data_IF_373494701909
#
_entry.id   IF_373494701909
#
_cell.length_a   1.000
_cell.length_b   1.000
_cell.length_c   1.000
_cell.angle_alpha   90.00
_cell.angle_beta   90.00
_cell.angle_gamma   90.00
#
_symmetry.space_group_name_H-M   'P 1'
#
loop_
_entity.id
_entity.type
_entity.pdbx_description
1 polymer ?
#
# COMPACT_ATOMS: atom_id res chain seq x y z
N UNK A 1 13.89 15.97 1.20
CA UNK A 1 12.91 15.79 0.47
C UNK A 1 11.98 16.63 0.49
N UNK A 2 11.58 16.98 -0.51
CA UNK A 2 10.67 18.60 -0.12
C UNK A 2 9.74 18.61 1.06
N UNK A 3 9.47 20.00 1.46
CA UNK A 3 8.52 19.60 2.35
C UNK A 3 7.17 20.07 1.86
N UNK A 4 6.00 19.15 2.07
CA UNK A 4 4.84 18.94 1.06
C UNK A 4 3.52 19.83 2.39
N UNK A 5 3.28 20.90 1.55
CA UNK A 5 2.00 21.63 1.90
C UNK A 5 0.62 21.35 1.90
N UNK A 6 -0.96 21.49 1.92
CA UNK A 6 -1.85 21.47 1.03
C UNK A 6 -2.50 22.49 1.20
N UNK A 7 -3.30 23.12 -0.02
CA UNK A 7 -3.81 24.20 0.34
C UNK A 7 -5.78 24.02 -0.10
N UNK A 8 -6.27 24.21 0.11
CA UNK A 8 -7.96 24.56 0.03
C UNK A 8 -8.30 25.73 -0.67
N UNK A 9 -8.51 26.27 -1.66
CA UNK A 9 -9.35 27.01 -2.13
C UNK A 9 -11.16 27.18 -2.56
N UNK A 10 -11.46 27.87 -1.81
CA UNK A 10 -12.74 28.37 -2.23
C UNK A 10 -13.37 27.11 -1.30
N UNK A 11 -13.34 26.37 -0.29
CA UNK A 11 -14.08 24.72 0.05
C UNK A 11 -15.41 25.70 0.52
N UNK A 12 -16.64 24.97 -0.06
CA UNK A 12 -18.54 25.09 0.37
C UNK A 12 -18.36 24.26 1.66
N UNK A 13 -17.77 23.06 1.56
CA UNK A 13 -18.38 22.19 2.86
C UNK A 13 -17.27 22.30 4.15
N UNK A 14 -17.66 22.24 5.42
CA UNK A 14 -16.36 22.32 6.31
C UNK A 14 -16.22 20.96 6.49
N UNK A 15 -17.20 20.06 6.39
CA UNK A 15 -16.49 18.36 6.70
C UNK A 15 -15.44 17.82 5.43
N UNK A 16 -15.38 18.81 4.26
CA UNK A 16 -14.31 18.20 3.39
C UNK A 16 -13.13 18.73 3.63
N UNK A 17 -13.16 20.10 4.32
CA UNK A 17 -11.49 20.76 5.19
C UNK A 17 -11.63 19.60 6.22
N UNK A 18 -11.97 19.40 7.08
CA UNK A 18 -12.13 18.35 8.56
C UNK A 18 -11.50 17.26 7.57
N UNK A 19 -12.20 16.80 6.79
CA UNK A 19 -11.56 14.89 6.10
C UNK A 19 -10.24 15.28 5.17
N UNK A 20 -10.04 16.22 4.72
CA UNK A 20 -8.35 16.69 3.89
C UNK A 20 -7.35 16.65 5.42
N UNK A 21 -7.94 17.43 6.66
CA UNK A 21 -6.57 17.47 7.61
C UNK A 21 -6.69 16.31 7.83
N UNK A 22 -7.74 15.39 8.17
CA UNK A 22 -7.53 14.13 8.42
C UNK A 22 -6.51 13.13 7.70
N UNK A 23 -6.51 13.79 6.31
CA UNK A 23 -5.97 12.73 5.38
C UNK A 23 -4.59 13.06 5.18
N UNK A 24 -4.09 14.28 5.59
CA UNK A 24 -3.18 14.62 5.43
C UNK A 24 -2.10 14.37 6.76
N UNK A 25 -3.16 14.17 8.01
CA UNK A 25 -2.67 13.45 9.35
C UNK A 25 -2.39 11.86 9.25
N UNK A 26 -3.13 11.24 8.29
CA UNK A 26 -2.86 9.61 8.00
C UNK A 26 -1.61 9.55 7.26
N UNK A 27 -1.12 10.64 6.64
CA UNK A 27 0.11 10.34 5.42
C UNK A 27 1.37 11.94 5.88
N UNK A 28 1.33 11.88 7.49
CA UNK A 28 2.40 12.56 7.43
C UNK A 28 2.49 14.05 7.28
N UNK A 29 1.58 14.72 6.63
CA UNK A 29 1.62 15.94 5.94
C UNK A 29 0.18 16.68 7.82
N UNK A 30 1.51 18.27 7.61
CA UNK A 30 0.22 19.38 8.86
C UNK A 30 -0.10 20.71 8.76
N UNK A 31 1.08 20.59 7.71
CA UNK A 31 0.51 22.30 7.00
C UNK A 31 -0.35 22.08 6.19
N UNK A 32 -1.36 23.19 6.55
CA UNK A 32 -2.83 23.24 5.93
C UNK A 32 -2.87 24.82 5.17
N UNK A 33 -2.90 25.11 4.50
CA UNK A 33 -3.28 26.64 4.21
C UNK A 33 -4.60 26.56 3.70
N UNK A 34 -5.46 27.72 3.62
CA UNK A 34 -6.67 27.90 3.35
C UNK A 34 -7.13 29.13 2.40
N UNK A 35 -7.55 28.99 1.15
CA UNK A 35 -8.20 30.50 0.76
C UNK A 35 -9.59 30.92 0.67
N UNK A 36 -9.77 31.92 0.66
CA UNK A 36 -11.54 31.63 1.31
C UNK A 36 -11.98 30.57 2.02
N UNK A 37 -11.68 30.37 3.13
CA UNK A 37 -13.00 28.96 3.65
C UNK A 37 -13.62 29.16 4.12
N UNK A 38 -14.91 28.28 4.24
CA UNK A 38 -15.95 28.33 5.29
C UNK A 38 -15.66 28.39 6.46
N UNK A 39 -16.95 28.97 7.59
CA UNK A 39 -16.17 29.21 8.75
C UNK A 39 -16.48 27.62 9.57
N UNK A 40 -15.11 27.68 10.49
CA UNK A 40 -14.67 26.47 10.87
C UNK A 40 -15.23 26.61 12.56
N UNK A 41 -15.69 26.11 12.85
CA UNK A 41 -16.17 26.75 14.01
C UNK A 41 -16.07 25.43 14.84
N UNK A 42 -15.64 25.38 16.40
CA UNK A 42 -14.72 24.55 17.23
C UNK A 42 -15.53 22.91 17.29
N UNK A 43 -16.86 23.19 17.58
CA UNK A 43 -17.99 22.58 17.73
C UNK A 43 -18.62 22.17 16.26
N UNK A 44 -17.98 22.51 15.01
CA UNK A 44 -18.59 22.65 13.82
C UNK A 44 -18.16 20.73 13.50
N UNK A 45 -19.05 20.52 11.60
CA UNK A 45 -18.59 19.94 10.58
C UNK A 45 -17.28 19.58 10.82
N UNK A 46 -16.63 20.42 10.46
CA UNK A 46 -15.28 20.70 10.04
C UNK A 46 -14.00 18.94 11.06
N UNK A 47 -14.51 20.07 12.52
CA UNK A 47 -13.91 19.10 13.95
C UNK A 47 -14.42 17.63 13.80
N UNK A 48 -15.76 17.72 13.55
CA UNK A 48 -16.40 16.39 13.54
C UNK A 48 -15.69 15.35 12.52
N UNK A 49 -15.36 15.85 11.31
CA UNK A 49 -14.77 15.12 10.32
C UNK A 49 -13.11 14.83 10.44
N UNK A 50 -12.55 15.50 11.09
CA UNK A 50 -11.08 15.70 11.05
C UNK A 50 -10.41 14.67 11.55
N UNK A 51 -11.68 13.48 12.57
CA UNK A 51 -10.42 12.92 13.59
C UNK A 51 -9.60 13.53 14.97
N UNK A 52 -8.29 13.07 14.38
CA UNK A 52 -7.40 13.15 15.49
C UNK A 52 -6.55 14.51 15.42
N UNK A 53 -6.94 14.49 13.81
CA UNK A 53 -6.31 15.86 13.27
C UNK A 53 -7.17 17.37 13.77
N UNK A 54 -8.12 16.96 14.51
CA UNK A 54 -8.85 18.11 15.33
C UNK A 54 -7.47 19.19 16.15
N UNK A 55 -6.76 18.22 16.59
CA UNK A 55 -5.83 18.30 17.95
C UNK A 55 -4.67 19.55 17.40
N UNK A 56 -4.13 19.18 16.04
CA UNK A 56 -2.95 19.92 15.30
C UNK A 56 -3.47 20.26 14.19
N UNK A 57 -3.70 19.51 12.88
CA UNK A 57 -3.59 20.07 11.56
C UNK A 57 -4.97 20.85 11.11
N UNK A 58 -5.97 20.73 12.06
CA UNK A 58 -6.92 22.10 11.85
C UNK A 58 -6.85 22.88 12.51
N UNK A 59 -6.69 22.77 13.82
CA UNK A 59 -6.44 24.47 14.50
C UNK A 59 -5.06 25.04 14.20
N UNK A 60 -4.10 24.21 13.36
CA UNK A 60 -3.04 25.07 12.69
C UNK A 60 -3.03 25.52 11.71
N UNK A 61 -3.96 25.40 10.76
CA UNK A 61 -4.93 25.90 9.21
C UNK A 61 -4.41 27.30 9.40
N UNK A 62 -3.71 27.84 8.39
CA UNK A 62 -3.52 29.27 8.28
C UNK A 62 -4.22 29.75 7.33
N UNK A 63 -4.75 30.38 7.14
CA UNK A 63 -5.59 31.66 5.97
C UNK A 63 -5.12 32.65 5.49
N UNK A 64 -4.83 32.48 4.09
CA UNK A 64 -3.90 32.79 3.33
C UNK A 64 -4.50 33.38 1.78
N UNK A 65 -4.40 34.46 1.17
CA UNK A 65 -4.84 34.81 -0.14
C UNK A 65 -3.76 34.20 -1.33
N UNK A 66 -4.69 33.52 -2.11
CA UNK A 66 -4.22 32.56 -3.36
C UNK A 66 -2.76 33.13 -3.44
N UNK A 67 -2.42 34.35 -3.97
CA UNK A 67 -1.06 35.00 -4.40
C UNK A 67 -0.11 34.52 -3.64
N UNK A 68 -0.17 34.44 -1.97
CA UNK A 68 0.87 33.73 -1.36
C UNK A 68 1.61 31.91 -1.50
N UNK A 69 0.26 31.48 -1.92
CA UNK A 69 0.93 30.15 -2.62
C UNK A 69 1.59 30.06 -4.08
N UNK A 70 1.44 30.88 -4.70
CA UNK A 70 2.15 31.33 -5.70
C UNK A 70 3.84 31.77 -5.74
N UNK A 71 3.91 32.32 -4.80
CA UNK A 71 5.38 32.93 -4.05
C UNK A 71 5.94 32.35 -3.50
N UNK A 72 5.32 31.83 -2.27
CA UNK A 72 5.89 30.73 -1.57
C UNK A 72 6.50 29.18 -1.67
N UNK A 73 5.70 28.77 -2.92
CA UNK A 73 5.75 27.59 -3.14
C UNK A 73 5.51 27.41 -4.73
N UNK A 74 6.36 25.78 -4.97
CA UNK A 74 6.35 25.29 -5.90
C UNK A 74 4.85 24.43 -6.19
N UNK A 75 3.93 24.72 -6.97
CA UNK A 75 2.44 24.85 -6.73
C UNK A 75 1.99 23.95 -7.46
N UNK A 76 0.90 22.78 -7.05
CA UNK A 76 0.46 21.57 -8.39
C UNK A 76 -0.99 21.53 -7.64
N UNK A 77 -1.85 22.00 -8.92
CA UNK A 77 -3.26 22.06 -9.34
C UNK A 77 -4.12 20.88 -9.07
N UNK A 78 -5.15 20.39 -8.53
CA UNK A 78 -5.61 19.12 -8.32
C UNK A 78 -6.88 19.36 -9.47
N UNK A 79 -7.04 18.71 -10.56
CA UNK A 79 -8.82 18.56 -11.56
C UNK A 79 -8.95 17.54 -11.93
N UNK A 80 -9.86 17.56 -11.93
CA UNK A 80 -10.79 16.16 -12.67
C UNK A 80 -10.74 16.70 -14.43
N UNK A 81 -10.91 17.65 -14.87
CA UNK A 81 -11.10 18.64 -15.73
C UNK A 81 -9.40 18.57 -16.62
N UNK A 82 -9.32 17.77 -17.28
CA UNK A 82 -7.78 17.39 -18.32
C UNK A 82 -8.47 17.98 -19.89
N UNK A 83 -7.56 18.54 -20.66
CA UNK A 83 -8.01 18.75 -21.99
C UNK A 83 -6.48 18.29 -23.00
N UNK A 84 -6.84 17.49 -24.21
CA UNK A 84 -6.08 16.98 -24.88
C UNK A 84 -5.47 17.78 -25.83
N UNK A 85 -5.95 19.04 -25.84
CA UNK A 85 -5.51 20.09 -26.96
C UNK A 85 -4.50 20.90 -26.09
N UNK A 86 -3.43 20.81 -26.10
CA UNK A 86 -2.00 21.48 -25.64
C UNK A 86 -1.87 22.86 -26.50
N UNK A 87 -2.34 23.33 -26.93
CA UNK A 87 -2.26 24.78 -27.98
C UNK A 87 -3.09 25.74 -27.42
N UNK A 88 -4.50 24.83 -26.51
CA UNK A 88 -5.36 25.98 -26.15
C UNK A 88 -6.05 26.19 -24.76
N UNK A 89 -5.42 24.92 -24.31
CA UNK A 89 -5.96 24.90 -22.50
C UNK A 89 -4.59 25.10 -21.26
N UNK A 90 -5.43 26.33 -20.27
CA UNK A 90 -3.93 26.06 -19.15
C UNK A 90 -4.73 24.26 -18.29
N UNK A 91 -4.99 23.57 -18.68
CA UNK A 91 -5.54 22.54 -17.89
C UNK A 91 -4.20 21.26 -18.50
N UNK A 92 -3.42 21.70 -19.80
CA UNK A 92 -2.61 20.73 -20.41
C UNK A 92 -0.98 21.62 -20.13
N UNK A 93 -0.10 20.07 -20.15
CA UNK A 93 0.15 19.41 -19.83
C UNK A 93 -0.34 18.91 -18.55
N UNK A 94 -0.76 17.74 -18.14
CA UNK A 94 -1.14 17.10 -16.52
C UNK A 94 -0.26 15.89 -16.21
N UNK A 95 -0.26 15.49 -15.07
CA UNK A 95 0.48 14.17 -14.41
C UNK A 95 -0.78 13.35 -13.85
N UNK A 96 -0.31 12.22 -13.93
CA UNK A 96 -1.29 11.79 -12.32
C UNK A 96 -0.54 11.68 -10.95
N UNK A 97 -1.09 11.26 -9.91
CA UNK A 97 -0.59 11.69 -8.90
C UNK A 97 0.04 10.30 -8.74
N UNK A 98 0.24 9.14 -9.29
CA UNK A 98 1.75 7.98 -9.02
C UNK A 98 2.77 8.16 -9.43
N UNK A 99 2.84 9.50 -10.73
CA UNK A 99 4.15 9.75 -11.47
C UNK A 99 4.44 11.41 -10.92
N UNK A 100 3.50 12.28 -10.32
CA UNK A 100 3.58 13.00 -9.33
C UNK A 100 4.77 13.14 -8.49
N UNK A 101 5.06 11.54 -7.44
CA UNK A 101 5.75 11.48 -6.55
C UNK A 101 7.48 10.85 -7.15
N UNK A 102 7.39 10.70 -8.14
CA UNK A 102 8.89 10.77 -8.92
C UNK A 102 9.18 11.82 -9.05
N UNK A 103 8.50 12.83 -9.64
CA UNK A 103 8.60 14.31 -10.25
C UNK A 103 8.84 15.19 -9.12
N UNK A 104 8.24 15.14 -7.83
CA UNK A 104 8.45 15.80 -6.93
C UNK A 104 9.94 15.23 -5.59
N UNK A 105 10.22 14.47 -5.47
CA UNK A 105 11.17 13.67 -5.01
C UNK A 105 12.66 13.85 -5.67
N UNK A 106 12.57 14.70 -6.93
CA UNK A 106 13.52 15.47 -7.57
C UNK A 106 13.44 16.93 -6.98
N UNK A 107 12.68 17.41 -6.83
CA UNK A 107 12.60 19.07 -6.45
C UNK A 107 13.39 19.38 -5.38
N UNK A 108 14.07 20.40 -5.90
CA UNK A 108 14.85 21.41 -4.47
C UNK A 108 13.85 22.26 -4.45
N UNK A 109 12.68 22.32 -4.13
CA UNK A 109 11.76 23.69 -3.12
C UNK A 109 10.46 23.04 -2.81
N UNK A 110 10.06 23.95 -1.66
CA UNK A 110 8.74 23.46 -0.96
C UNK A 110 7.57 23.43 -1.91
N UNK A 111 6.54 22.72 -1.82
CA UNK A 111 5.90 22.17 -2.98
C UNK A 111 3.93 22.58 -1.95
N UNK A 112 3.41 23.18 -2.95
CA UNK A 112 2.05 22.72 -2.00
C UNK A 112 1.03 22.54 -3.21
N UNK A 113 0.35 21.81 -2.53
CA UNK A 113 -0.69 20.60 -3.57
C UNK A 113 -1.61 21.62 -3.60
N UNK A 114 -2.79 21.93 -4.26
CA UNK A 114 -3.80 23.19 -4.67
C UNK A 114 -4.77 22.02 -5.05
N UNK A 115 -5.75 21.98 -3.58
CA UNK A 115 -7.27 21.53 -4.15
C UNK A 115 -8.53 22.61 -4.15
N UNK A 116 -9.54 22.88 -5.41
CA UNK A 116 -10.30 24.03 -5.81
C UNK A 116 -11.68 23.62 -5.02
N UNK A 117 -12.52 24.62 -5.43
CA UNK A 117 -14.52 24.24 -4.87
C UNK A 117 -15.03 23.10 -5.17
N UNK A 118 -15.68 22.49 -4.54
CA UNK A 118 -16.63 21.10 -4.88
C UNK A 118 -17.15 21.06 -6.42
N UNK A 119 -17.57 22.07 -6.12
CA UNK A 119 -18.50 22.12 -7.81
C UNK A 119 -17.80 22.50 -9.03
N UNK A 120 -16.81 23.39 -9.04
CA UNK A 120 -16.27 24.12 -10.06
C UNK A 120 -14.69 23.38 -10.02
N UNK A 121 -13.93 23.30 -9.33
CA UNK A 121 -13.04 23.15 -9.00
C UNK A 121 -12.07 24.25 -8.94
N UNK A 122 -10.50 24.28 -9.33
CA UNK A 122 -10.35 25.66 -9.34
C UNK A 122 -10.17 26.19 -10.97
N UNK A 123 -10.67 27.54 -10.82
CA UNK A 123 -10.84 28.16 -12.18
C UNK A 123 -9.40 28.52 -13.14
N UNK A 124 -10.02 29.04 -14.67
CA UNK A 124 -8.67 28.99 -15.53
C UNK A 124 -7.58 30.00 -14.95
N UNK A 125 -7.87 31.07 -14.47
CA UNK A 125 -7.57 32.06 -14.14
C UNK A 125 -6.40 31.81 -12.94
N UNK A 126 -7.11 30.68 -12.05
CA UNK A 126 -6.46 30.24 -10.70
C UNK A 126 -5.16 29.52 -11.66
N UNK A 127 -5.89 28.19 -12.56
CA UNK A 127 -5.07 27.23 -12.83
C UNK A 127 -3.80 28.23 -14.00
N UNK A 128 -3.93 29.09 -14.34
CA UNK A 128 -2.51 29.43 -14.98
C UNK A 128 -1.43 30.41 -14.25
N UNK A 129 -2.05 30.64 -12.77
CA UNK A 129 -0.95 31.04 -12.11
C UNK A 129 -0.11 30.12 -11.43
N UNK A 130 -0.49 28.62 -11.37
CA UNK A 130 0.01 27.56 -10.92
C UNK A 130 0.72 26.33 -11.63
N UNK A 131 1.95 26.13 -11.33
CA UNK A 131 3.37 25.89 -12.11
C UNK A 131 2.91 24.32 -12.64
N UNK A 132 2.38 23.29 -12.21
CA UNK A 132 1.91 22.16 -12.21
C UNK A 132 0.28 21.52 -12.59
N UNK A 133 0.02 20.38 -13.12
CA UNK A 133 -1.27 20.26 -13.01
C UNK A 133 -1.42 18.59 -12.72
N UNK A 134 -2.20 18.48 -11.79
CA UNK A 134 -2.50 17.09 -11.30
C UNK A 134 -3.91 16.64 -11.55
N UNK A 135 -3.89 15.59 -12.29
CA UNK A 135 -5.38 14.70 -12.81
C UNK A 135 -5.21 13.27 -12.43
N UNK A 136 -6.62 13.01 -11.52
CA UNK A 136 -6.73 11.51 -10.82
C UNK A 136 -7.63 11.06 -12.60
N UNK A 137 -7.08 9.43 -12.77
CA UNK A 137 -7.76 9.32 -13.89
C UNK A 137 -8.73 7.88 -12.92
N UNK A 138 -10.23 8.45 -13.70
CA UNK A 138 -11.41 8.17 -13.27
C UNK A 138 -12.14 7.44 -14.28
N UNK A 139 -13.33 7.19 -14.13
CA UNK A 139 -14.38 6.93 -15.19
C UNK A 139 -14.49 8.13 -15.89
N UNK A 140 -14.98 8.16 -17.59
CA UNK A 140 -14.91 9.12 -18.64
C UNK A 140 -16.06 9.71 -18.18
N UNK A 141 -17.17 8.43 -18.19
CA UNK A 141 -18.61 9.53 -17.72
C UNK A 141 -18.87 10.18 -16.01
N UNK A 142 -18.53 9.82 -15.18
CA UNK A 142 -18.05 10.49 -14.13
C UNK A 142 -16.71 10.11 -13.17
N UNK A 143 -16.07 11.40 -13.42
CA UNK A 143 -14.59 11.65 -13.47
C UNK A 143 -14.39 12.49 -12.33
N UNK A 144 -15.80 13.28 -12.23
CA UNK A 144 -15.70 13.74 -10.81
C UNK A 144 -15.36 13.12 -9.55
N UNK A 145 -14.90 13.50 -8.78
CA UNK A 145 -15.00 13.03 -7.35
C UNK A 145 -14.65 13.66 -5.96
N UNK A 146 -15.19 13.77 -5.10
CA UNK A 146 -15.42 14.66 -4.22
C UNK A 146 -14.27 15.27 -3.54
N UNK A 147 -14.10 16.21 -3.21
CA UNK A 147 -12.93 17.16 -2.81
C UNK A 147 -11.75 15.93 -1.83
N UNK A 148 -12.34 15.97 -0.69
CA UNK A 148 -12.03 15.10 0.02
C UNK A 148 -11.40 13.89 -0.23
N UNK A 149 -11.61 12.99 -1.16
CA UNK A 149 -11.85 12.16 -1.70
C UNK A 149 -10.36 12.11 -2.89
N UNK A 150 -10.39 13.21 -3.66
CA UNK A 150 -9.56 13.91 -4.54
C UNK A 150 -8.28 14.02 -3.57
N UNK A 151 -8.46 14.37 -2.51
CA UNK A 151 -7.01 14.55 -1.49
C UNK A 151 -6.82 13.12 -1.19
N UNK A 152 -7.55 12.54 -0.74
CA UNK A 152 -6.53 11.57 0.07
C UNK A 152 -6.00 10.64 -1.32
N UNK A 153 -6.75 10.60 -2.63
CA UNK A 153 -5.93 9.75 -3.53
C UNK A 153 -4.72 10.31 -3.38
N UNK A 154 -4.57 11.43 -3.97
CA UNK A 154 -3.26 12.26 -3.81
C UNK A 154 -2.41 12.04 -3.48
N UNK A 155 -2.45 12.71 -1.78
CA UNK A 155 -1.63 12.58 -0.67
C UNK A 155 -1.39 10.76 -0.36
N UNK A 156 -2.71 10.15 -0.81
CA UNK A 156 -1.98 8.52 -0.42
C UNK A 156 -0.79 8.25 -1.71
N UNK A 157 -0.95 9.06 -2.83
CA UNK A 157 0.55 8.81 -3.75
C UNK A 157 1.68 9.00 -3.24
N UNK A 158 2.01 10.36 -2.77
CA UNK A 158 2.59 11.22 -2.63
C UNK A 158 3.51 10.47 -0.93
N UNK A 159 2.51 9.69 -0.17
CA UNK A 159 3.04 9.00 0.98
C UNK A 159 4.48 8.53 1.25
N UNK A 160 5.29 8.27 0.02
CA UNK A 160 6.75 7.99 0.05
C UNK A 160 7.38 8.79 0.33
N UNK A 161 7.26 9.88 -0.11
CA UNK A 161 7.79 11.32 0.10
C UNK A 161 7.81 11.59 1.76
N UNK A 162 6.69 11.55 2.05
CA UNK A 162 6.16 12.22 3.65
C UNK A 162 6.29 11.37 4.55
N UNK A 163 6.05 9.92 4.73
CA UNK A 163 5.97 9.41 5.85
C UNK A 163 7.15 8.26 5.73
N UNK A 164 8.04 8.38 6.36
CA UNK A 164 9.00 7.75 7.01
C UNK A 164 8.81 6.40 7.50
N UNK A 165 7.82 6.02 8.18
CA UNK A 165 7.60 4.94 8.62
C UNK A 165 5.64 4.22 8.48
N UNK A 166 5.73 3.14 7.86
CA UNK A 166 4.11 2.74 8.03
C UNK A 166 4.11 1.69 9.08
N UNK A 167 2.65 1.47 9.56
CA UNK A 167 2.25 0.37 10.51
C UNK A 167 2.40 -0.43 9.92
N UNK A 168 2.84 -1.30 8.71
CA UNK A 168 3.38 -1.83 7.95
C UNK A 168 4.68 -2.82 8.79
N UNK A 169 4.93 -3.73 9.04
CA UNK A 169 6.13 -4.27 9.22
C UNK A 169 7.08 -4.25 8.15
N UNK A 170 7.83 -3.68 7.52
CA UNK A 170 8.99 -3.40 6.67
C UNK A 170 8.89 -5.26 6.21
N UNK A 171 8.17 -6.01 5.67
CA UNK A 171 8.57 -6.81 4.84
C UNK A 171 9.91 -7.46 4.21
N UNK A 172 10.48 -7.22 5.22
CA UNK A 172 11.82 -8.29 4.72
C UNK A 172 11.65 -9.70 3.92
N UNK A 173 11.40 -9.51 2.47
CA UNK A 173 10.78 -10.72 2.07
C UNK A 173 12.17 -11.04 1.24
N UNK A 174 12.83 -11.31 2.34
CA UNK A 174 14.42 -12.05 2.42
C UNK A 174 14.24 -13.77 1.07
N UNK A 175 14.37 -13.40 0.28
CA UNK A 175 14.58 -14.24 -0.75
C UNK A 175 15.34 -15.48 -0.17
N UNK A 176 15.35 -16.45 -0.13
CA UNK A 176 15.94 -18.05 0.10
C UNK A 176 17.14 -17.32 -0.40
N UNK A 177 18.67 -17.53 -0.14
CA UNK A 177 19.91 -17.42 -0.38
C UNK A 177 20.27 -18.59 -1.60
N UNK A 178 21.02 -19.10 -2.40
CA UNK A 178 21.38 -19.64 -3.64
C UNK A 178 21.52 -20.96 -2.80
N UNK A 179 22.19 -21.26 -1.46
CA UNK A 179 22.42 -22.95 -0.97
C UNK A 179 20.87 -23.39 -0.53
N UNK A 180 20.03 -22.63 0.26
CA UNK A 180 18.71 -22.81 0.64
C UNK A 180 17.99 -23.28 -0.89
N UNK A 181 18.14 -22.25 -1.88
CA UNK A 181 17.00 -22.90 -3.40
C UNK A 181 17.76 -23.74 -3.63
N UNK A 182 19.13 -24.27 -3.82
CA UNK A 182 19.90 -25.37 -4.12
C UNK A 182 19.39 -26.98 -3.19
N UNK A 183 19.53 -26.66 -1.72
CA UNK A 183 19.34 -27.91 -1.26
C UNK A 183 18.12 -28.09 -1.75
N UNK A 184 16.85 -27.03 -1.93
CA UNK A 184 15.80 -27.38 -2.04
C UNK A 184 15.43 -28.29 -3.33
N UNK A 185 15.81 -27.81 -3.92
CA UNK A 185 16.21 -28.35 -5.76
C UNK A 185 16.26 -29.82 -5.26
N UNK A 186 17.27 -30.14 -4.64
CA UNK A 186 18.48 -31.38 -4.34
C UNK A 186 17.40 -32.48 -3.95
N UNK A 187 16.49 -31.85 -2.66
CA UNK A 187 15.58 -32.52 -2.06
C UNK A 187 14.29 -32.74 -3.01
N UNK A 188 13.83 -32.12 -3.77
CA UNK A 188 13.03 -32.56 -4.14
C UNK A 188 13.33 -33.57 -5.25
N UNK A 189 14.51 -33.78 -6.07
CA UNK A 189 14.73 -34.66 -6.93
C UNK A 189 15.27 -35.93 -6.18
N UNK A 190 15.65 -35.75 -4.60
CA UNK A 190 15.33 -36.98 -4.18
C UNK A 190 14.25 -37.97 -4.01
N UNK A 191 13.79 -36.63 -3.59
CA UNK A 191 11.86 -37.34 -3.30
C UNK A 191 11.20 -38.04 -4.65
N UNK A 192 11.62 -37.74 -5.58
CA UNK A 192 11.34 -38.20 -7.02
C UNK A 192 11.48 -39.44 -6.80
N UNK A 193 12.60 -39.85 -6.94
CA UNK A 193 13.40 -41.21 -6.94
C UNK A 193 12.78 -41.67 -6.45
N UNK A 194 12.57 -41.30 -4.63
CA UNK A 194 11.66 -42.09 -3.88
C UNK A 194 10.13 -42.55 -3.89
N UNK A 195 9.45 -41.34 -4.24
CA UNK A 195 8.17 -42.02 -4.57
C UNK A 195 7.91 -42.47 -5.56
N UNK A 196 9.12 -42.99 -6.51
CA UNK A 196 8.97 -44.01 -7.43
C UNK A 196 8.41 -43.44 -8.84
N UNK A 197 8.48 -41.62 -9.38
CA UNK A 197 8.35 -41.00 -10.33
C UNK A 197 9.18 -41.55 -12.18
N UNK A 198 8.54 -41.72 -12.74
CA UNK A 198 8.75 -42.61 -13.93
C UNK A 198 10.29 -41.78 -14.31
N UNK A 199 11.30 -42.25 -14.54
CA UNK A 199 13.06 -42.04 -14.41
C UNK A 199 13.23 -41.15 -15.37
N UNK A 200 12.05 -41.59 -17.27
CA UNK A 200 12.07 -39.96 -17.77
C UNK A 200 11.42 -39.53 -17.94
N UNK A 201 10.66 -38.82 -16.80
CA UNK A 201 9.92 -37.85 -16.64
C UNK A 201 10.65 -37.00 -15.34
N UNK A 202 11.91 -37.10 -14.67
CA UNK A 202 12.45 -36.56 -13.87
C UNK A 202 13.12 -35.65 -13.75
N UNK A 203 14.01 -35.29 -15.28
CA UNK A 203 14.45 -34.36 -15.49
C UNK A 203 13.35 -32.59 -16.29
N UNK A 204 12.11 -33.54 -16.75
CA UNK A 204 11.40 -32.46 -17.09
C UNK A 204 10.31 -31.83 -15.84
N UNK A 205 10.43 -32.62 -14.68
CA UNK A 205 9.95 -32.30 -13.62
C UNK A 205 10.78 -31.11 -12.48
N UNK A 206 12.04 -31.82 -12.59
CA UNK A 206 13.15 -30.94 -12.33
C UNK A 206 13.27 -29.58 -12.97
N UNK A 207 13.34 -29.39 -14.23
CA UNK A 207 12.90 -27.86 -14.90
C UNK A 207 11.95 -27.20 -14.40
N UNK A 208 10.77 -28.08 -14.35
CA UNK A 208 9.08 -27.30 -13.60
C UNK A 208 9.23 -26.90 -12.59
N UNK A 209 9.66 -27.67 -11.70
CA UNK A 209 10.00 -27.00 -10.03
C UNK A 209 10.65 -26.05 -10.09
N UNK A 210 11.91 -26.12 -10.50
CA UNK A 210 12.82 -25.17 -10.63
C UNK A 210 12.21 -23.57 -11.04
N UNK A 211 11.53 -23.71 -12.32
CA UNK A 211 10.78 -22.71 -12.71
C UNK A 211 9.29 -22.22 -11.58
N UNK A 212 9.23 -22.65 -11.02
CA UNK A 212 7.87 -22.70 -10.16
C UNK A 212 8.43 -21.85 -8.94
N UNK A 213 9.63 -22.30 -8.26
CA UNK A 213 10.05 -21.98 -7.06
C UNK A 213 10.99 -20.53 -7.20
N UNK A 214 11.50 -20.14 -8.78
CA UNK A 214 11.91 -19.10 -9.18
C UNK A 214 11.20 -17.74 -9.31
N UNK A 215 10.08 -18.24 -9.98
CA UNK A 215 8.74 -17.39 -9.92
C UNK A 215 8.32 -17.21 -8.36
N UNK A 216 8.38 -17.79 -7.55
CA UNK A 216 7.51 -17.87 -5.95
C UNK A 216 8.09 -17.02 -5.32
N UNK A 217 10.01 -17.25 -6.00
CA UNK A 217 11.26 -16.19 -5.07
C UNK A 217 10.77 -16.36 -3.41
N UNK A 218 11.13 -18.11 -3.08
CA UNK A 218 10.45 -18.59 -1.74
C UNK A 218 11.46 -17.80 -0.79
N UNK A 219 10.76 -17.30 0.42
CA UNK A 219 12.22 -17.05 1.84
C UNK A 219 12.80 -18.25 2.11
N UNK A 220 13.61 -18.11 3.08
CA UNK A 220 14.50 -18.98 3.31
C UNK A 220 13.29 -20.09 5.00
N UNK A 221 12.66 -19.63 5.20
CA UNK A 221 11.48 -19.97 6.10
C UNK A 221 11.01 -21.31 5.03
N UNK A 222 10.30 -21.09 4.17
CA UNK A 222 9.67 -21.03 3.21
C UNK A 222 10.30 -22.59 2.78
N UNK A 223 11.30 -21.99 1.79
CA UNK A 223 11.99 -23.29 1.47
C UNK A 223 12.69 -24.19 2.30
N UNK A 224 13.27 -23.69 3.38
CA UNK A 224 13.79 -24.70 4.61
C UNK A 224 12.18 -25.75 4.93
N UNK A 225 10.90 -25.37 5.03
CA UNK A 225 10.01 -25.84 5.37
C UNK A 225 9.00 -26.72 4.02
N UNK A 226 9.57 -25.82 2.73
CA UNK A 226 9.25 -27.36 2.08
C UNK A 226 10.07 -28.59 1.78
N UNK A 227 11.41 -28.10 2.17
CA UNK A 227 12.59 -29.36 2.45
C UNK A 227 12.47 -30.20 3.19
N UNK A 228 11.52 -29.74 4.26
CA UNK A 228 11.10 -30.50 5.58
C UNK A 228 9.88 -31.44 4.96
N UNK A 229 9.18 -31.38 4.37
CA UNK A 229 7.44 -31.58 3.84
C UNK A 229 7.92 -32.99 2.61
N UNK A 230 9.25 -32.57 2.07
CA UNK A 230 9.56 -33.19 0.89
C UNK A 230 10.66 -34.55 1.33
N UNK A 231 11.52 -34.46 2.14
CA UNK A 231 12.47 -35.15 3.00
C UNK A 231 11.32 -36.59 4.01
N UNK A 232 10.61 -35.59 4.61
CA UNK A 232 9.46 -36.58 4.93
C UNK A 232 8.68 -37.54 4.07
N UNK A 233 7.99 -36.89 3.36
CA UNK A 233 7.66 -37.53 2.05
C UNK A 233 8.70 -38.93 1.78
N UNK A 234 9.93 -38.69 1.13
CA UNK A 234 10.69 -39.43 1.00
C UNK A 234 10.80 -40.00 1.96
N UNK A 235 10.79 -40.04 3.24
CA UNK A 235 11.42 -41.23 4.37
C UNK A 235 10.28 -42.48 4.82
N UNK A 236 9.08 -41.90 4.02
CA UNK A 236 7.67 -42.20 4.36
C UNK A 236 7.66 -43.44 2.97
N UNK A 237 8.00 -42.72 1.67
CA UNK A 237 7.84 -43.25 0.65
C UNK A 237 8.86 -44.66 0.38
N UNK A 238 10.21 -44.29 1.00
CA UNK A 238 11.24 -45.65 1.38
C UNK A 238 10.89 -46.50 2.53
N UNK A 239 9.67 -45.92 3.23
CA UNK A 239 9.27 -47.19 4.50
C UNK A 239 10.53 -47.07 5.43
N UNK A 240 11.61 -46.22 5.45
CA UNK A 240 12.44 -45.57 6.91
C UNK A 240 11.20 -45.22 8.08
N UNK A 241 10.42 -44.48 7.83
CA UNK A 241 9.03 -44.40 9.35
C UNK A 241 7.97 -44.46 8.06
N UNK A 242 6.80 -44.82 9.60
CA UNK A 242 5.85 -45.09 8.97
C UNK A 242 4.28 -44.36 8.64
N UNK A 243 3.81 -44.74 8.03
CA UNK A 243 2.41 -43.93 7.41
C UNK A 243 1.76 -43.24 8.96
N UNK A 244 1.57 -41.70 8.88
CA UNK A 244 0.95 -41.29 10.43
C UNK A 244 -0.50 -42.18 10.25
N UNK A 245 -1.13 -42.52 11.11
CA UNK A 245 -2.25 -43.30 11.58
C UNK A 245 -2.25 -44.52 10.71
N UNK A 246 -1.09 -45.22 10.62
CA UNK A 246 -0.84 -47.01 10.25
C UNK A 246 -0.41 -47.30 12.00
N UNK A 247 -0.81 -47.46 13.07
CA UNK A 247 -0.95 -47.81 14.25
C UNK A 247 -0.69 -49.25 14.06
N UNK A 248 -0.15 -50.12 14.30
CA UNK A 248 0.62 -51.43 13.85
C UNK A 248 -0.74 -52.68 14.75
N UNK A 249 -1.52 -53.37 13.92
CA UNK A 249 -2.48 -53.84 15.34
C UNK A 249 -1.83 -54.75 16.14
N UNK A 250 -0.63 -54.43 16.28
CA UNK A 250 -0.25 -55.27 17.57
C UNK A 250 -0.27 -54.08 18.98
N UNK A 251 -0.62 -53.13 18.86
CA UNK A 251 -0.68 -51.80 19.84
C UNK A 251 -1.79 -51.99 20.73
N UNK A 252 -2.60 -53.03 20.83
CA UNK A 252 -3.79 -52.72 21.61
C UNK A 252 -3.30 -52.45 23.06
N UNK A 253 -4.23 -51.36 23.56
CA UNK A 253 -3.98 -50.95 25.22
C UNK A 253 -4.18 -52.32 26.14
N UNK A 254 -3.30 -52.82 27.06
CA UNK A 254 -3.45 -53.90 27.83
C UNK A 254 -4.57 -53.07 28.63
N UNK A 255 -6.28 -53.69 28.54
CA UNK A 255 -7.05 -53.70 29.60
C UNK A 255 -6.81 -54.53 30.53
N UNK A 256 -5.73 -53.81 31.47
CA UNK A 256 -5.75 -54.51 32.90
C UNK A 256 -5.79 -53.64 33.46
N UNK A 257 -6.31 -53.49 35.11
CA UNK A 257 -6.89 -52.43 36.18
C UNK A 257 -7.60 -51.41 36.47
N UNK A 258 -8.91 -52.15 36.04
CA UNK A 258 -10.28 -51.34 36.84
C UNK A 258 -10.95 -52.36 37.40
N UNK A 259 -10.49 -52.86 39.13
CA UNK A 259 -10.88 -53.91 39.78
C UNK A 259 -10.24 -53.47 41.26
N UNK A 260 -10.31 -52.18 41.54
CA UNK A 260 -10.14 -51.88 43.08
C UNK A 260 -10.01 -50.44 43.45
N UNK A 261 -10.94 -49.77 43.25
CA UNK A 261 -11.37 -48.72 44.31
C UNK A 261 -13.29 -48.86 44.71
N UNK A 262 -13.71 -50.01 45.06
CA UNK A 262 -14.72 -49.54 46.52
C UNK A 262 -14.46 -50.29 47.44
N UNK A 263 -14.42 -49.61 48.61
CA UNK A 263 -14.17 -49.98 50.26
C UNK A 263 -13.08 -48.77 50.43
N UNK A 264 -13.78 -47.45 50.59
CA UNK A 264 -13.01 -46.86 52.32
C UNK A 264 -13.68 -45.77 51.98
#
# INVERSE_FOLDING_TARGET
>A
MPNIAVAVVGAETPGNVGTIARSMKNFGLSELYLVDPPELAPDGEAYGFAGHAREDVLPNATEVEFSYLTEQFYTVACTATTNEDATKHVRYPFIEPAALSDELAGLDADVCIVFGRERVGLTNDELAQLDRICSIPADGDYPVLNLAQAATIVLYELRELTVEETQHPKQAHERADEHEIEGLHETFSEYLHEVGHPEEKIPKTERLFRRLAGRASPTGREARTLRGVLRRGALVASGDIPRPGTSDPGDEPNQKDESNRENE
#
